data_IF_559483426117
#
_entry.id   IF_559483426117
#
_cell.length_a   1.000
_cell.length_b   1.000
_cell.length_c   1.000
_cell.angle_alpha   90.00
_cell.angle_beta   90.00
_cell.angle_gamma   90.00
#
_symmetry.space_group_name_H-M   'P 1'
#
loop_
_entity.id
_entity.type
_entity.pdbx_description
1 polymer ?
#
# COMPACT_ATOMS: atom_id res chain seq x y z
N UNK A 1 24.40 -11.53 -0.71
CA UNK A 1 23.08 -10.63 -0.80
C UNK A 1 23.13 -9.96 -1.91
N UNK A 2 22.32 -10.24 -3.51
CA UNK A 2 22.18 -9.75 -4.32
C UNK A 2 20.95 -8.38 -4.69
N UNK A 3 21.07 -7.38 -3.31
CA UNK A 3 21.05 -6.61 -3.55
C UNK A 3 21.58 -5.20 -4.68
N UNK A 4 20.61 -4.27 -5.49
CA UNK A 4 21.04 -3.53 -6.14
C UNK A 4 20.15 -2.32 -5.54
N UNK A 5 20.95 -1.12 -5.90
CA UNK A 5 20.22 0.19 -5.72
C UNK A 5 20.17 1.29 -7.05
N UNK A 6 18.77 1.84 -7.51
CA UNK A 6 18.52 1.81 -9.07
C UNK A 6 17.83 3.55 -8.46
N UNK A 7 18.24 4.38 -9.22
CA UNK A 7 17.38 5.55 -9.11
C UNK A 7 16.73 5.70 -10.01
N UNK A 8 15.42 5.91 -9.40
CA UNK A 8 13.89 6.18 -10.53
C UNK A 8 13.11 7.53 -10.07
N UNK A 9 12.29 7.65 -10.93
CA UNK A 9 11.70 8.59 -10.24
C UNK A 9 9.90 7.99 -10.84
N UNK A 10 9.53 7.98 -9.55
CA UNK A 10 8.13 7.41 -9.84
C UNK A 10 6.69 8.66 -10.84
N UNK A 11 7.31 9.74 -10.95
CA UNK A 11 6.26 11.12 -11.54
C UNK A 11 6.63 10.50 -13.46
N UNK A 12 7.24 9.61 -13.43
CA UNK A 12 7.89 9.54 -14.33
C UNK A 12 7.46 8.28 -15.22
N UNK A 13 6.51 7.72 -15.86
CA UNK A 13 6.36 6.54 -16.85
C UNK A 13 7.59 5.50 -17.06
N UNK A 14 8.53 6.22 -18.04
CA UNK A 14 9.22 5.69 -18.27
C UNK A 14 10.31 5.59 -17.64
N UNK A 15 10.70 5.78 -16.21
CA UNK A 15 11.64 5.28 -15.41
C UNK A 15 10.99 4.34 -14.81
N UNK A 16 9.95 4.62 -14.14
CA UNK A 16 8.98 3.14 -13.80
C UNK A 16 9.13 1.82 -14.51
N UNK A 17 9.01 2.11 -15.80
CA UNK A 17 8.44 0.80 -16.93
C UNK A 17 9.90 0.76 -17.28
N UNK A 18 11.05 1.16 -16.76
CA UNK A 18 12.83 1.14 -17.35
C UNK A 18 12.99 -0.40 -15.75
N UNK A 19 12.92 0.25 -14.64
CA UNK A 19 13.11 0.14 -13.24
C UNK A 19 12.24 -1.39 -13.30
N UNK A 20 10.90 -1.77 -13.32
CA UNK A 20 9.77 -2.46 -13.16
C UNK A 20 10.61 -3.68 -14.04
N UNK A 21 10.74 -3.87 -15.70
CA UNK A 21 11.21 -4.56 -16.14
C UNK A 21 11.67 -5.49 -15.93
N UNK A 22 11.61 -6.93 -16.28
CA UNK A 22 12.60 -8.07 -15.77
C UNK A 22 12.25 -8.39 -14.51
N UNK A 23 11.53 -7.85 -13.31
CA UNK A 23 10.81 -8.25 -12.65
C UNK A 23 9.95 -9.25 -12.05
N UNK A 24 10.00 -9.86 -11.67
CA UNK A 24 8.83 -10.79 -10.67
C UNK A 24 7.86 -10.34 -10.07
N UNK A 25 7.95 -9.33 -9.15
CA UNK A 25 7.40 -8.77 -8.32
C UNK A 25 7.73 -7.46 -8.26
N UNK A 26 6.67 -6.20 -7.73
CA UNK A 26 6.92 -5.24 -7.22
C UNK A 26 6.41 -4.80 -6.46
N UNK A 27 7.18 -3.94 -5.27
CA UNK A 27 6.27 -3.70 -3.86
C UNK A 27 6.69 -2.00 -3.43
N UNK A 28 5.35 -1.73 -3.77
CA UNK A 28 5.19 -0.26 -3.88
C UNK A 28 4.73 -0.05 -1.98
N UNK A 29 6.08 0.82 -1.81
CA UNK A 29 6.05 0.87 0.08
C UNK A 29 6.68 2.42 0.02
N UNK A 30 5.90 3.61 -0.48
CA UNK A 30 6.29 4.96 -0.35
C UNK A 30 5.16 5.63 0.46
N UNK A 31 5.35 6.86 0.58
CA UNK A 31 4.80 7.71 1.21
C UNK A 31 4.92 9.30 1.48
N UNK A 32 4.38 9.98 1.38
CA UNK A 32 4.44 11.45 1.19
C UNK A 32 3.17 12.39 0.50
N UNK A 33 3.36 13.18 0.40
CA UNK A 33 2.20 14.36 -0.60
C UNK A 33 3.27 15.13 -1.35
N UNK A 34 3.23 15.35 -2.55
CA UNK A 34 3.61 16.36 -3.80
C UNK A 34 3.05 17.53 -3.97
N UNK A 35 3.91 18.59 -4.05
CA UNK A 35 3.24 19.94 -4.06
C UNK A 35 2.37 20.53 -2.93
N UNK A 36 1.97 21.96 -3.40
CA UNK A 36 0.93 22.46 -1.96
C UNK A 36 -0.57 22.50 -2.75
N UNK A 37 -1.20 21.37 -3.53
CA UNK A 37 -2.18 20.99 -3.94
C UNK A 37 -3.29 20.95 -3.59
N UNK A 38 -2.98 20.90 -1.72
CA UNK A 38 -4.03 20.79 -1.09
C UNK A 38 -5.24 19.34 -1.25
N UNK A 39 -4.83 18.71 -2.50
CA UNK A 39 -5.85 17.65 -2.17
C UNK A 39 -5.56 15.68 -2.37
N UNK A 40 -6.27 15.23 -1.72
CA UNK A 40 -6.09 13.58 -2.07
C UNK A 40 -4.95 13.03 -2.89
N UNK A 41 -4.97 13.34 -4.15
CA UNK A 41 -4.11 12.64 -5.64
C UNK A 41 -3.46 13.26 -5.74
N UNK A 42 -2.90 14.16 -4.50
CA UNK A 42 -1.41 14.32 -4.43
C UNK A 42 -0.52 13.70 -3.92
N UNK A 43 -1.03 12.29 -3.37
CA UNK A 43 -0.36 12.01 -2.57
C UNK A 43 0.31 11.16 -3.09
N UNK A 44 1.85 10.68 -2.50
CA UNK A 44 2.91 9.63 -3.85
C UNK A 44 2.36 8.46 -3.78
N UNK A 45 1.38 8.00 -2.97
CA UNK A 45 0.90 6.78 -2.82
C UNK A 45 -0.14 6.21 -3.81
N UNK A 46 -0.87 7.14 -3.82
CA UNK A 46 -1.82 7.48 -5.42
C UNK A 46 -1.17 7.63 -6.75
N UNK A 47 -0.40 8.51 -6.84
CA UNK A 47 0.45 9.09 -8.30
C UNK A 47 1.29 7.92 -8.10
N UNK A 48 1.84 7.15 -7.25
CA UNK A 48 2.80 6.11 -7.92
C UNK A 48 2.07 4.85 -8.26
N UNK A 49 0.80 4.56 -7.84
CA UNK A 49 -0.21 3.55 -7.74
C UNK A 49 -0.53 3.47 -9.18
N UNK A 50 -0.95 4.84 -9.46
CA UNK A 50 -1.69 4.97 -11.21
C UNK A 50 -0.08 5.02 -12.27
N UNK A 51 1.07 5.71 -12.02
CA UNK A 51 1.64 5.55 -12.78
C UNK A 51 2.61 3.97 -12.65
N UNK A 52 2.49 3.26 -11.78
CA UNK A 52 2.97 1.76 -11.76
C UNK A 52 1.92 1.15 -13.11
N UNK A 53 0.81 0.91 -12.27
CA UNK A 53 -0.20 0.53 -13.05
C UNK A 53 -0.15 0.67 -14.91
N UNK A 54 -0.59 1.82 -15.29
CA UNK A 54 -0.45 2.21 -16.71
C UNK A 54 1.59 1.43 -16.92
N UNK A 55 2.58 1.49 -16.41
CA UNK A 55 3.44 0.76 -16.65
C UNK A 55 3.53 -0.65 -16.52
N UNK A 56 2.37 -1.37 -16.16
CA UNK A 56 2.39 -2.62 -15.73
C UNK A 56 1.36 -3.12 -17.35
N UNK A 57 0.77 -1.95 -17.37
CA UNK A 57 -0.72 -2.59 -18.32
C UNK A 57 0.45 -2.93 -19.34
N UNK A 58 1.13 -1.91 -20.45
CA UNK A 58 1.85 -1.90 -21.06
C UNK A 58 2.87 -3.18 -21.74
N UNK A 59 2.89 -4.12 -20.44
CA UNK A 59 3.76 -5.40 -20.31
C UNK A 59 2.91 -5.96 -20.42
N UNK A 60 1.74 -6.38 -20.39
CA UNK A 60 0.92 -7.43 -20.63
C UNK A 60 0.87 -8.63 -19.91
N UNK A 61 0.73 -9.85 -20.46
CA UNK A 61 0.95 -10.92 -19.70
C UNK A 61 2.49 -11.29 -19.02
N UNK A 62 3.42 -10.77 -19.29
CA UNK A 62 4.67 -10.07 -18.51
C UNK A 62 4.43 -9.45 -17.60
N UNK A 63 3.78 -8.97 -17.09
CA UNK A 63 3.82 -7.28 -15.95
C UNK A 63 4.08 -8.39 -14.66
N UNK A 64 5.26 -7.77 -14.07
CA UNK A 64 5.24 -8.40 -12.48
C UNK A 64 3.85 -7.72 -11.87
N UNK A 65 3.56 -8.61 -10.28
CA UNK A 65 2.54 -8.53 -10.02
C UNK A 65 2.98 -7.30 -8.79
N UNK A 66 2.10 -6.53 -8.87
CA UNK A 66 2.03 -5.52 -7.79
C UNK A 66 1.44 -5.73 -6.29
N UNK A 67 2.72 -5.82 -5.40
CA UNK A 67 2.15 -5.33 -4.29
C UNK A 67 2.05 -4.20 -3.28
N UNK A 68 0.55 -3.68 -3.20
CA UNK A 68 0.83 -2.48 -2.51
C UNK A 68 0.74 -2.10 -1.40
N UNK A 69 1.55 -1.86 -0.52
CA UNK A 69 1.15 -1.17 1.51
C UNK A 69 1.23 -0.37 1.45
N UNK A 70 -0.40 -0.49 1.75
CA UNK A 70 -1.32 0.55 2.09
C UNK A 70 -1.47 1.11 3.12
N UNK A 71 -2.42 1.73 3.50
CA UNK A 71 -2.75 2.17 5.15
C UNK A 71 -4.11 2.51 5.98
N UNK A 72 -3.71 2.20 7.21
CA UNK A 72 -5.19 1.72 8.20
C UNK A 72 -6.20 2.07 7.81
N UNK A 73 -5.75 3.95 7.53
CA UNK A 73 -7.18 4.73 7.25
C UNK A 73 -8.23 3.83 5.82
N UNK A 74 -7.57 3.13 5.12
CA UNK A 74 -8.71 2.41 4.41
C UNK A 74 -9.21 0.89 4.93
N UNK A 75 -9.06 0.78 6.21
CA UNK A 75 -9.39 -0.28 6.94
C UNK A 75 -11.00 -0.11 7.37
N UNK A 76 -11.60 -1.11 7.54
CA UNK A 76 -13.35 -0.81 8.18
C UNK A 76 -13.04 -0.88 9.42
N UNK A 77 -13.32 -0.20 10.40
CA UNK A 77 -13.72 -0.14 11.77
C UNK A 77 -15.12 -0.70 11.86
N UNK A 78 -16.64 -0.45 11.24
CA UNK A 78 -17.83 -0.80 10.90
C UNK A 78 -17.81 -1.43 9.59
N UNK A 79 -19.08 -2.58 9.36
CA UNK A 79 -19.11 -2.35 8.23
C UNK A 79 -19.49 -1.06 6.98
N UNK A 80 -18.89 -0.62 6.40
CA UNK A 80 -19.11 0.63 5.69
C UNK A 80 -18.13 1.89 5.94
N UNK A 81 -17.45 1.55 7.30
CA UNK A 81 -17.06 2.96 8.11
C UNK A 81 -15.66 2.67 7.98
N UNK A 82 -14.67 3.53 6.96
CA UNK A 82 -13.41 3.63 7.37
C UNK A 82 -12.67 3.88 8.64
N UNK A 83 -11.09 3.49 8.85
CA UNK A 83 -10.96 3.78 9.76
C UNK A 83 -10.43 5.57 9.78
N UNK A 84 -10.09 6.12 8.53
CA UNK A 84 -9.70 7.27 8.07
C UNK A 84 -11.13 8.29 8.32
N UNK A 85 -11.73 7.92 8.51
CA UNK A 85 -13.28 8.55 8.42
C UNK A 85 -13.72 8.55 10.12
N UNK A 86 -12.97 7.95 10.91
CA UNK A 86 -12.82 8.08 12.33
C UNK A 86 -12.57 9.12 13.20
N UNK A 87 -11.07 9.68 12.54
CA UNK A 87 -10.30 10.26 12.98
C UNK A 87 -10.77 11.68 12.48
N UNK A 88 -10.33 12.82 14.42
CA UNK A 88 -10.50 14.22 14.61
C UNK A 88 -9.89 14.59 13.60
N UNK A 89 -10.54 15.06 11.82
CA UNK A 89 -9.61 16.00 11.24
C UNK A 89 -9.22 17.42 11.88
N UNK A 90 -9.80 17.85 12.85
CA UNK A 90 -9.12 19.15 13.16
C UNK A 90 -7.74 18.95 14.03
N UNK A 91 -7.40 17.75 14.60
CA UNK A 91 -6.41 17.58 15.26
C UNK A 91 -5.43 17.14 14.58
N UNK A 92 -5.27 16.60 12.68
CA UNK A 92 -4.64 16.14 11.91
C UNK A 92 -3.64 17.16 11.22
N UNK A 93 -2.20 17.06 11.23
CA UNK A 93 -1.49 18.06 10.52
C UNK A 93 -2.51 17.65 8.92
N UNK A 94 -2.44 18.70 8.16
CA UNK A 94 -3.06 18.95 6.91
C UNK A 94 -2.14 17.80 5.83
N UNK A 95 -0.78 17.83 5.73
CA UNK A 95 -0.31 16.67 5.32
C UNK A 95 -0.32 15.13 5.68
N UNK A 96 -0.74 14.87 6.55
CA UNK A 96 -1.06 13.45 7.36
C UNK A 96 -2.71 13.53 6.97
N UNK A 97 -3.64 14.20 6.72
CA UNK A 97 -5.06 14.27 6.02
C UNK A 97 -4.71 13.92 4.95
N UNK A 98 -3.91 14.13 3.61
CA UNK A 98 -4.08 14.13 2.68
C UNK A 98 -3.04 12.41 2.34
N UNK A 99 -2.26 12.44 3.22
CA UNK A 99 -1.41 11.20 2.81
C UNK A 99 -2.76 9.58 3.34
N UNK A 100 -3.61 10.37 4.40
CA UNK A 100 -4.34 9.10 4.76
C UNK A 100 -5.44 9.16 3.75
N UNK A 101 -6.19 10.55 3.59
CA UNK A 101 -7.00 10.18 1.87
C UNK A 101 -7.04 9.41 0.52
N UNK A 102 -4.99 9.81 0.70
CA UNK A 102 -4.62 9.57 -0.83
C UNK A 102 -4.27 8.17 -0.60
N UNK A 103 -4.44 7.91 0.46
CA UNK A 103 -4.09 5.57 0.53
C UNK A 103 -5.32 5.16 0.31
N UNK A 104 -6.49 5.82 0.55
CA UNK A 104 -7.82 5.30 0.19
C UNK A 104 -8.06 5.23 -1.14
N UNK A 105 -7.49 6.78 -1.89
CA UNK A 105 -7.97 6.73 -3.00
C UNK A 105 -7.03 5.74 -3.98
N UNK A 106 -5.61 5.73 -3.55
CA UNK A 106 -5.29 4.42 -4.32
C UNK A 106 -5.71 3.04 -4.14
N UNK A 107 -6.42 2.55 -3.02
CA UNK A 107 -6.58 1.23 -3.19
C UNK A 107 -8.44 1.23 -3.74
N UNK A 108 -8.80 2.48 -3.72
CA UNK A 108 -10.44 2.63 -4.68
C UNK A 108 -9.75 2.45 -6.17
N UNK A 109 -8.83 3.00 -6.48
CA UNK A 109 -8.06 3.18 -7.83
C UNK A 109 -7.83 1.85 -8.27
N UNK A 110 -6.99 1.12 -7.32
CA UNK A 110 -6.49 -0.55 -7.31
C UNK A 110 -7.54 -1.82 -7.48
N UNK A 111 -8.75 -0.93 -7.23
CA UNK A 111 -10.03 -1.69 -7.23
C UNK A 111 -10.92 -1.81 -8.81
N UNK A 112 -10.66 -0.79 -9.29
CA UNK A 112 -11.44 -0.35 -10.83
C UNK A 112 -9.90 -1.16 -11.42
N UNK A 113 -9.25 -1.70 -11.06
CA UNK A 113 -7.63 -2.81 -12.30
C UNK A 113 -7.93 -3.92 -12.65
N UNK A 114 -8.78 -4.38 -13.60
CA UNK A 114 -8.63 -5.41 -13.63
C UNK A 114 -7.38 -6.25 -14.39
N UNK A 115 -6.93 -5.34 -15.37
CA UNK A 115 -5.90 -6.29 -16.09
C UNK A 115 -4.11 -6.22 -16.08
N UNK A 116 -4.23 -5.74 -14.19
CA UNK A 116 -3.04 -5.79 -13.37
C UNK A 116 -2.88 -6.65 -12.61
N UNK A 117 -2.67 -8.06 -12.17
CA UNK A 117 -2.22 -8.53 -11.20
C UNK A 117 -1.97 -7.56 -9.97
N UNK A 118 -2.67 -7.41 -9.34
CA UNK A 118 -2.22 -6.31 -7.79
C UNK A 118 -2.71 -7.09 -6.45
N UNK A 119 -2.04 -6.83 -5.56
CA UNK A 119 -2.46 -6.80 -4.12
C UNK A 119 -2.46 -5.80 -3.08
N UNK A 120 -3.26 -5.46 -2.53
CA UNK A 120 -3.04 -4.38 -1.16
C UNK A 120 -2.60 -5.05 0.35
N UNK A 121 -1.35 -4.94 0.41
CA UNK A 121 -1.27 -5.37 2.10
C UNK A 121 -1.13 -4.17 2.90
N UNK A 122 -2.54 -3.76 3.70
CA UNK A 122 -2.73 -2.74 4.87
C UNK A 122 -1.95 -3.11 6.27
N UNK A 123 -1.19 -2.39 6.63
CA UNK A 123 -0.94 -2.68 8.35
C UNK A 123 -1.81 -2.16 9.12
N UNK A 124 -2.06 -2.64 10.60
CA UNK A 124 -2.40 -2.13 11.51
C UNK A 124 -2.18 -0.22 11.72
N UNK A 125 -3.06 0.12 12.74
CA UNK A 125 -3.11 1.48 12.87
C UNK A 125 -1.35 1.76 13.64
N UNK A 126 -0.89 0.77 13.78
CA UNK A 126 0.57 1.14 14.41
C UNK A 126 1.78 -0.18 13.88
N UNK A 127 3.05 0.20 13.21
CA UNK A 127 3.55 -0.78 12.55
C UNK A 127 5.20 -0.21 14.22
N UNK A 128 5.20 -0.93 14.93
CA UNK A 128 6.22 -0.82 15.86
C UNK A 128 7.67 -1.26 15.69
N UNK A 129 8.35 -1.36 16.61
CA UNK A 129 10.02 -1.64 16.71
C UNK A 129 9.73 -3.40 17.20
N UNK A 130 10.16 -4.31 17.25
CA UNK A 130 10.06 -5.78 17.37
C UNK A 130 10.43 -6.52 16.58
N UNK A 131 11.04 -7.91 17.39
CA UNK A 131 11.24 -8.71 17.45
C UNK A 131 10.54 -9.30 16.29
N UNK A 132 11.26 -10.20 15.30
CA UNK A 132 10.19 -10.84 14.58
C UNK A 132 9.66 -12.54 15.30
N UNK A 133 8.81 -12.54 15.10
CA UNK A 133 7.82 -14.05 15.83
C UNK A 133 7.46 -14.70 14.80
N UNK A 134 6.95 -14.37 13.62
CA UNK A 134 6.33 -14.91 12.68
C UNK A 134 4.91 -15.26 12.51
N UNK A 135 4.20 -14.55 13.66
CA UNK A 135 3.01 -14.47 13.72
C UNK A 135 2.48 -13.02 13.41
N UNK A 136 1.04 -13.30 12.84
CA UNK A 136 0.07 -12.19 12.42
C UNK A 136 -1.27 -12.68 11.86
N UNK A 137 -1.99 -11.71 12.32
CA UNK A 137 -3.96 -12.34 11.52
C UNK A 137 -4.10 -11.53 10.10
N UNK A 138 -4.45 -12.05 9.26
CA UNK A 138 -5.13 -11.67 8.24
C UNK A 138 -6.69 -11.23 8.57
N UNK A 139 -7.37 -10.20 8.17
CA UNK A 139 -8.52 -9.82 8.62
C UNK A 139 -9.05 -8.89 6.78
N UNK A 140 -8.64 -9.28 6.26
CA UNK A 140 -9.45 -8.79 4.65
C UNK A 140 -9.40 -6.75 5.13
N UNK A 141 -10.69 -6.47 4.61
CA UNK A 141 -11.18 -5.08 5.10
C UNK A 141 -11.18 -4.63 6.04
N UNK A 142 -10.78 -5.04 7.05
CA UNK A 142 -11.57 -5.02 8.32
C UNK A 142 -10.24 -4.74 9.55
N UNK A 143 -10.01 -3.38 9.88
CA UNK A 143 -9.21 -3.38 10.64
C UNK A 143 -9.01 -4.16 11.90
N UNK A 144 -8.31 -5.23 12.22
CA UNK A 144 -7.99 -5.81 13.12
C UNK A 144 -7.31 -5.56 14.83
N UNK A 145 -8.13 -5.82 16.13
CA UNK A 145 -7.62 -5.58 17.26
C UNK A 145 -7.22 -6.88 17.64
N UNK A 146 -6.88 -6.60 19.33
CA UNK A 146 -6.72 -7.15 19.94
C UNK A 146 -7.99 -7.43 21.09
N UNK A 147 -8.43 -8.21 22.36
CA UNK A 147 -8.72 -7.71 23.35
C UNK A 147 -8.99 -6.38 23.76
N UNK A 148 -8.36 -5.96 24.07
CA UNK A 148 -7.58 -4.65 24.36
C UNK A 148 -8.02 -3.54 23.65
N UNK A 149 -8.23 -3.55 22.33
CA UNK A 149 -8.61 -2.37 21.43
C UNK A 149 -7.20 -2.23 20.74
N UNK A 150 -6.50 -2.72 20.71
CA UNK A 150 -4.45 -2.28 20.35
C UNK A 150 -5.05 -2.95 19.13
N UNK A 151 -4.26 -1.56 17.96
CA UNK A 151 -4.43 -2.39 16.66
C UNK A 151 -2.59 -2.19 16.08
N UNK A 152 -2.13 -3.12 15.98
CA UNK A 152 -0.45 -3.15 15.84
C UNK A 152 0.25 -4.68 15.97
N UNK A 153 1.26 -4.90 15.03
CA UNK A 153 2.07 -5.09 14.41
C UNK A 153 3.81 -4.82 14.59
N UNK A 154 4.60 -5.61 14.58
CA UNK A 154 5.80 -5.70 14.42
C UNK A 154 6.50 -5.40 13.10
N UNK A 155 7.21 -4.44 12.68
CA UNK A 155 7.97 -4.28 11.64
C UNK A 155 8.43 -5.53 10.43
N UNK A 156 8.35 -6.57 11.73
CA UNK A 156 9.30 -7.41 11.57
C UNK A 156 8.61 -8.26 11.20
N UNK A 157 6.86 -8.76 11.45
CA UNK A 157 6.19 -9.86 11.43
C UNK A 157 5.50 -8.96 9.88
N UNK A 158 5.23 -7.50 9.82
CA UNK A 158 4.55 -7.24 8.86
C UNK A 158 5.13 -7.36 7.40
N UNK A 159 6.86 -7.45 7.03
CA UNK A 159 7.59 -7.98 6.64
C UNK A 159 7.31 -10.11 6.17
N UNK A 160 6.91 -10.52 7.22
CA UNK A 160 6.75 -12.00 7.23
C UNK A 160 5.41 -12.13 6.03
N UNK A 161 4.67 -11.43 6.75
CA UNK A 161 3.06 -11.43 5.83
C UNK A 161 3.34 -10.84 4.55
N UNK A 162 4.10 -9.80 3.74
CA UNK A 162 4.04 -9.62 2.94
C UNK A 162 4.69 -10.37 1.78
N UNK A 163 5.85 -11.06 2.87
CA UNK A 163 6.63 -12.31 2.09
C UNK A 163 5.75 -12.89 1.60
N UNK A 164 5.29 -13.83 3.09
CA UNK A 164 4.52 -15.25 2.93
C UNK A 164 3.41 -14.56 1.67
N UNK A 165 2.49 -13.76 1.25
CA UNK A 165 1.84 -13.16 0.22
C UNK A 165 2.98 -13.26 -1.06
N UNK A 166 3.70 -12.62 -0.98
CA UNK A 166 4.70 -12.73 -2.25
C UNK A 166 5.00 -14.23 -2.47
N UNK A 167 5.28 -14.80 -2.00
CA UNK A 167 5.75 -16.64 -2.16
C UNK A 167 4.57 -17.61 -2.46
N UNK A 168 3.46 -17.18 -1.60
CA UNK A 168 2.05 -17.90 -1.63
C UNK A 168 1.12 -16.98 -2.12
N UNK A 169 0.88 -16.55 -3.20
CA UNK A 169 -0.28 -15.90 -3.61
C UNK A 169 -1.33 -16.21 -3.21
N UNK A 170 -2.31 -15.48 -2.04
CA UNK A 170 -3.88 -15.89 -1.68
C UNK A 170 -4.81 -15.01 -2.04
N UNK A 171 -4.43 -13.66 -1.89
CA UNK A 171 -5.44 -12.32 -2.12
C UNK A 171 -5.12 -12.09 -3.28
N UNK A 172 -5.03 -11.73 -4.77
CA UNK A 172 -4.93 -11.32 -5.81
C UNK A 172 -6.26 -10.61 -5.90
N UNK A 173 -6.02 -9.25 -6.54
CA UNK A 173 -6.85 -7.98 -6.28
C UNK A 173 -7.36 -7.75 -5.30
N UNK A 174 -6.95 -7.67 -4.49
CA UNK A 174 -7.92 -7.45 -3.08
C UNK A 174 -6.77 -6.64 -1.84
#
# INVERSE_FOLDING_TARGET
HNLSVVKGDLLDTTSVAETVAGKDVIILSVRGVIGDSGTPDSSLQFIAAETLVDALFTQGERAPRLIHVGGSGSLEVEPGVLFAETLPKILLPKKLELEIAGQVLALEYLRSVVDVDWTCITPPRTLTWGKRRGEYRVGGDRLLEDERGASSISRADFAVALLDEIEHPAHRRQ
#
